data_IF_878749113520
#
_entry.id   IF_878749113520
#
_cell.length_a   1.000
_cell.length_b   1.000
_cell.length_c   1.000
_cell.angle_alpha   90.00
_cell.angle_beta   90.00
_cell.angle_gamma   90.00
#
_symmetry.space_group_name_H-M   'P 1'
#
loop_
_entity.id
_entity.type
_entity.pdbx_description
1 polymer ?
#
# COMPACT_ATOMS: atom_id res chain seq x y z
N UNK A 1 24.13 28.56 -5.57
CA UNK A 1 22.37 27.99 -5.51
C UNK A 1 22.09 27.20 -6.17
N UNK A 2 21.92 25.88 -5.92
CA UNK A 2 20.93 24.89 -7.34
C UNK A 2 19.71 25.06 -6.79
N UNK A 3 18.75 25.47 -8.25
CA UNK A 3 17.86 25.17 -8.25
C UNK A 3 16.97 24.43 -9.36
N UNK A 4 15.63 23.22 -8.28
CA UNK A 4 15.47 22.38 -8.89
C UNK A 4 15.63 21.11 -9.75
N UNK A 5 16.00 19.85 -8.55
CA UNK A 5 16.02 18.39 -8.84
C UNK A 5 15.07 18.10 -8.45
N UNK A 6 14.01 18.13 -9.33
CA UNK A 6 12.48 17.42 -8.92
C UNK A 6 12.26 16.02 -9.76
N UNK A 7 13.15 15.62 -8.58
CA UNK A 7 12.83 13.81 -9.31
C UNK A 7 11.64 13.93 -7.72
N UNK A 8 10.44 13.96 -7.93
CA UNK A 8 9.40 13.71 -7.05
C UNK A 8 9.32 11.85 -6.79
N UNK A 9 10.13 11.29 -7.02
CA UNK A 9 9.83 9.89 -6.62
C UNK A 9 9.68 9.35 -5.17
N UNK A 10 8.01 8.98 -4.97
CA UNK A 10 7.67 8.68 -3.70
C UNK A 10 7.57 7.01 -4.09
N UNK A 11 8.39 6.48 -3.19
CA UNK A 11 7.88 4.79 -3.43
C UNK A 11 7.11 4.49 -2.33
N UNK A 12 6.44 3.68 -2.23
CA UNK A 12 5.56 3.09 -1.48
C UNK A 12 5.94 1.41 -1.25
N UNK A 13 5.96 1.16 -0.20
CA UNK A 13 5.91 -0.55 0.49
C UNK A 13 4.58 -0.87 0.57
N UNK A 14 3.70 -2.10 0.41
CA UNK A 14 2.61 -2.43 1.11
C UNK A 14 3.58 -3.30 1.35
N UNK A 15 3.27 -3.51 2.97
CA UNK A 15 3.36 -4.11 4.38
C UNK A 15 2.38 -5.64 3.83
N UNK A 16 2.75 -6.85 4.37
CA UNK A 16 2.00 -7.90 4.53
C UNK A 16 0.69 -7.96 5.17
N UNK A 17 0.11 -6.88 5.69
CA UNK A 17 -0.71 -6.12 6.12
C UNK A 17 -1.95 -6.15 5.38
N UNK A 18 -1.74 -5.88 4.46
CA UNK A 18 -2.89 -5.57 2.75
C UNK A 18 -2.46 -6.74 1.58
N UNK A 19 -2.43 -7.45 1.34
CA UNK A 19 -1.62 -8.28 -0.16
C UNK A 19 -3.52 -9.00 -0.54
N UNK A 20 -2.66 -9.16 -2.24
CA UNK A 20 -3.94 -9.47 -3.18
C UNK A 20 -3.68 -10.97 -2.61
N UNK A 21 -5.07 -11.46 -2.67
CA UNK A 21 -5.71 -13.30 -2.54
C UNK A 21 -6.45 -13.66 -3.67
N UNK A 22 -6.27 -14.38 -4.37
CA UNK A 22 -7.39 -14.54 -5.55
C UNK A 22 -7.51 -13.55 -6.02
N UNK A 23 -8.93 -13.23 -6.16
CA UNK A 23 -9.42 -11.81 -7.22
C UNK A 23 -9.64 -10.82 -6.16
N UNK A 24 -9.15 -10.30 -4.86
CA UNK A 24 -9.88 -9.46 -3.90
C UNK A 24 -8.08 -8.74 -3.00
N UNK A 25 -8.43 -7.80 -2.75
CA UNK A 25 -7.73 -7.22 -1.28
C UNK A 25 -8.35 -7.90 0.13
N UNK A 26 -7.37 -8.67 0.96
CA UNK A 26 -7.55 -9.30 2.12
C UNK A 26 -6.88 -8.30 2.92
N UNK A 27 -7.17 -7.61 3.80
CA UNK A 27 -6.02 -6.51 5.34
C UNK A 27 -5.72 -7.98 6.33
N UNK A 28 -4.38 -7.99 6.51
CA UNK A 28 -3.93 -9.02 7.89
C UNK A 28 -3.54 -8.39 8.78
N UNK A 29 -4.62 -8.09 9.87
CA UNK A 29 -4.25 -7.26 10.87
C UNK A 29 -3.09 -7.69 12.04
N UNK A 30 -2.43 -8.99 11.84
CA UNK A 30 -1.41 -9.35 12.81
C UNK A 30 0.05 -9.45 11.90
N UNK A 31 -0.46 -8.80 11.10
CA UNK A 31 1.23 -8.29 10.04
C UNK A 31 1.17 -6.97 10.30
N UNK A 32 0.28 -5.99 10.88
CA UNK A 32 0.14 -4.46 11.11
C UNK A 32 1.32 -4.29 12.73
N UNK A 33 2.05 -3.37 12.23
CA UNK A 33 2.87 -2.89 13.23
C UNK A 33 2.05 -1.57 13.88
N UNK A 34 0.82 -1.05 13.31
CA UNK A 34 0.35 0.26 14.22
C UNK A 34 -0.31 -0.22 15.34
N UNK A 35 0.15 -0.06 17.08
CA UNK A 35 -0.30 -0.49 17.93
C UNK A 35 -2.07 -0.17 18.09
N UNK A 36 -2.64 0.88 17.40
CA UNK A 36 -4.00 1.76 17.19
C UNK A 36 -4.50 0.81 16.45
N UNK A 37 -4.37 -0.53 15.68
CA UNK A 37 -4.81 -0.95 15.08
C UNK A 37 -4.91 -2.38 15.64
N UNK A 38 -4.27 -2.54 16.50
CA UNK A 38 -3.98 -3.97 16.85
C UNK A 38 -4.88 -4.33 17.73
N UNK A 39 -5.52 -3.56 18.12
CA UNK A 39 -6.67 -3.58 19.64
C UNK A 39 -8.01 -4.17 18.59
N UNK A 40 -8.78 -5.63 18.88
CA UNK A 40 -9.40 -5.49 18.05
C UNK A 40 -11.11 -5.06 18.81
N UNK A 41 -10.44 -4.79 20.33
CA UNK A 41 -11.77 -4.09 21.54
C UNK A 41 -12.07 -2.50 20.51
N UNK A 42 -10.87 -2.30 20.26
CA UNK A 42 -11.09 -0.45 19.56
C UNK A 42 -11.50 -0.55 18.39
N UNK A 43 -10.84 -1.33 17.25
CA UNK A 43 -11.35 -1.44 15.93
C UNK A 43 -11.90 -2.48 15.32
N UNK A 44 -12.93 -2.99 14.87
CA UNK A 44 -13.20 -4.41 14.26
C UNK A 44 -12.85 -4.36 12.99
N UNK A 45 -12.45 -5.74 12.42
CA UNK A 45 -11.95 -5.87 11.36
C UNK A 45 -12.53 -5.37 9.79
N UNK A 46 -14.21 -4.91 9.92
CA UNK A 46 -14.51 -4.54 8.61
C UNK A 46 -13.95 -2.41 8.73
N UNK A 47 -13.69 -1.92 9.91
CA UNK A 47 -12.92 -0.99 9.92
C UNK A 47 -11.62 -0.74 10.03
N UNK A 48 -10.70 -1.88 10.62
CA UNK A 48 -9.46 -1.96 9.48
C UNK A 48 -9.39 -2.22 8.31
N UNK A 49 -10.28 -2.96 8.04
CA UNK A 49 -9.86 -3.23 6.48
C UNK A 49 -10.03 -1.75 5.90
N UNK A 50 -10.97 -0.96 5.84
CA UNK A 50 -11.41 0.47 5.62
C UNK A 50 -10.11 1.32 5.54
N UNK A 51 -9.79 1.22 6.94
CA UNK A 51 -8.53 2.39 7.22
C UNK A 51 -7.19 1.84 6.86
N UNK A 52 -6.48 0.70 6.97
CA UNK A 52 -5.47 0.12 6.14
C UNK A 52 -5.86 0.40 4.94
N UNK A 53 -7.01 0.34 4.03
CA UNK A 53 -6.49 1.04 2.27
C UNK A 53 -6.63 2.62 2.22
N UNK A 54 -7.26 3.13 3.49
CA UNK A 54 -7.32 4.82 3.07
C UNK A 54 -5.98 5.14 3.74
N UNK A 55 -4.90 4.33 4.08
CA UNK A 55 -3.73 4.76 4.38
C UNK A 55 -3.09 4.75 3.67
N UNK A 56 -3.10 3.31 2.62
CA UNK A 56 -2.09 3.07 1.09
C UNK A 56 -2.64 3.75 -0.17
N UNK A 57 -4.32 4.30 0.28
CA UNK A 57 -4.85 5.36 -0.51
C UNK A 57 -4.34 6.63 -0.60
N UNK A 58 -4.15 6.95 0.56
CA UNK A 58 -3.65 8.59 1.16
C UNK A 58 -2.00 8.63 0.41
N UNK A 59 -1.14 7.62 0.71
CA UNK A 59 0.05 7.07 0.37
C UNK A 59 0.36 7.37 -0.70
N UNK A 60 0.11 6.47 -1.95
CA UNK A 60 -0.38 6.71 -3.18
C UNK A 60 -0.81 8.10 -4.05
N UNK A 61 -1.20 8.63 -2.91
CA UNK A 61 -1.93 9.90 -4.07
C UNK A 61 -0.89 11.17 -3.62
N UNK A 62 -0.33 11.07 -2.66
CA UNK A 62 0.96 11.70 -2.33
C UNK A 62 2.02 12.19 -3.00
N UNK A 63 2.92 11.21 -3.86
CA UNK A 63 3.06 10.93 -5.33
C UNK A 63 3.32 11.75 -5.72
N UNK A 64 3.74 13.04 -6.68
CA UNK A 64 3.34 13.68 -7.78
C UNK A 64 3.75 12.81 -8.90
N UNK A 65 5.07 12.37 -9.06
CA UNK A 65 5.10 11.84 -10.02
C UNK A 65 5.59 9.96 -10.09
N UNK A 66 5.49 8.83 -10.41
CA UNK A 66 5.58 7.65 -10.79
C UNK A 66 5.87 7.09 -9.23
N UNK A 67 5.11 6.81 -8.20
CA UNK A 67 5.34 6.22 -7.00
C UNK A 67 6.20 4.60 -7.53
N UNK A 68 7.02 3.70 -7.42
CA UNK A 68 7.06 2.60 -7.66
C UNK A 68 6.18 1.96 -6.20
N UNK A 69 5.92 0.84 -7.15
CA UNK A 69 4.77 0.05 -5.73
C UNK A 69 5.79 -1.35 -5.50
N UNK A 70 5.93 -1.59 -4.02
CA UNK A 70 6.48 -2.97 -3.88
C UNK A 70 5.87 -3.62 -2.78
N UNK A 71 5.37 -4.66 -3.10
CA UNK A 71 4.98 -5.90 -2.15
C UNK A 71 6.20 -6.69 -1.77
N UNK A 72 6.41 -6.90 -0.50
CA UNK A 72 7.16 -8.07 0.06
C UNK A 72 6.23 -9.47 -0.37
N UNK A 73 4.76 -9.39 -0.28
CA UNK A 73 4.20 -10.56 -0.60
C UNK A 73 4.44 -10.78 -2.11
N UNK A 74 4.29 -12.02 -2.72
CA UNK A 74 4.68 -12.26 -4.08
C UNK A 74 3.54 -12.01 -4.44
N UNK A 75 2.13 -12.57 -4.86
CA UNK A 75 0.90 -12.68 -5.27
C UNK A 75 0.78 -11.62 -5.43
N UNK A 76 0.95 -10.69 -4.39
CA UNK A 76 0.91 -9.68 -4.78
C UNK A 76 1.42 -8.36 -5.65
N UNK A 77 2.94 -8.94 -5.18
CA UNK A 77 4.01 -8.10 -6.13
C UNK A 77 3.50 -8.46 -7.44
N UNK A 78 3.14 -9.97 -8.09
CA UNK A 78 2.28 -10.75 -9.27
C UNK A 78 0.98 -9.49 -9.97
N UNK A 79 0.63 -9.73 -8.79
CA UNK A 79 -0.95 -8.78 -9.55
C UNK A 79 -0.59 -7.18 -9.36
N UNK A 80 0.37 -6.84 -8.91
CA UNK A 80 0.85 -5.08 -8.95
C UNK A 80 1.46 -5.16 -10.39
N UNK A 81 2.56 -5.99 -10.91
CA UNK A 81 2.64 -5.93 -12.18
C UNK A 81 2.29 -6.10 -13.21
N UNK A 82 1.16 -6.43 -13.27
CA UNK A 82 -0.05 -6.51 -14.03
C UNK A 82 -0.86 -5.95 -14.49
N UNK A 83 -1.14 -5.12 -13.40
CA UNK A 83 -1.77 -3.82 -13.85
C UNK A 83 -0.65 -3.00 -13.94
N UNK A 84 0.85 -2.25 -13.99
CA UNK A 84 1.64 -1.78 -14.57
C UNK A 84 1.76 -2.02 -15.83
N UNK A 85 0.51 -2.10 -17.08
CA UNK A 85 0.93 -2.37 -17.92
C UNK A 85 2.44 -1.24 -18.91
N UNK A 86 3.33 -1.48 -19.19
CA UNK A 86 4.16 -0.92 -20.15
C UNK A 86 3.28 -0.10 -21.18
N UNK A 87 3.37 1.16 -20.83
CA UNK A 87 2.94 2.10 -22.08
C UNK A 87 3.65 2.39 -22.60
N UNK A 88 4.51 2.17 -23.97
CA UNK A 88 4.90 2.97 -24.86
C UNK A 88 4.66 4.49 -24.90
#
# INVERSE_FOLDING_TARGET
MAQGFGYSWSGVILGLDLVWRGDRWVARREHNRDPDFRSRKTVDDATFDRLVRNVYKVLLTRGMVGPVLFSADEETQAKLRSLITPGW
#
